data_IF_305712176709
#
_entry.id   IF_305712176709
#
_cell.length_a   1.000
_cell.length_b   1.000
_cell.length_c   1.000
_cell.angle_alpha   90.00
_cell.angle_beta   90.00
_cell.angle_gamma   90.00
#
_symmetry.space_group_name_H-M   'P 1'
#
loop_
_entity.id
_entity.type
_entity.pdbx_description
1 polymer ?
#
# COMPACT_ATOMS: atom_id res chain seq x y z
N UNK A 1 1.34 -13.44 -18.17
CA UNK A 1 1.78 -12.56 -19.30
C UNK A 1 1.01 -12.83 -20.46
N UNK A 2 1.69 -14.16 -21.26
CA UNK A 2 1.27 -14.86 -22.38
C UNK A 2 -0.23 -15.17 -22.38
N UNK A 3 0.15 -15.70 -21.18
CA UNK A 3 -1.94 -16.50 -20.68
C UNK A 3 -2.52 -15.53 -20.28
N UNK A 4 -2.47 -14.62 -20.23
CA UNK A 4 -3.64 -13.71 -20.17
C UNK A 4 -4.21 -13.05 -21.48
N UNK A 5 -3.55 -12.96 -22.17
CA UNK A 5 -3.79 -12.58 -23.81
C UNK A 5 -4.61 -13.76 -24.11
N UNK A 6 -4.06 -15.06 -23.80
CA UNK A 6 -4.68 -16.15 -24.67
C UNK A 6 -6.32 -16.64 -23.67
N UNK A 7 -6.31 -16.22 -22.28
CA UNK A 7 -7.43 -16.62 -21.86
C UNK A 7 -8.73 -15.57 -22.05
N UNK A 8 -8.03 -14.52 -21.91
CA UNK A 8 -8.97 -13.38 -22.19
C UNK A 8 -9.34 -12.68 -23.31
N UNK A 9 -8.12 -12.29 -24.15
CA UNK A 9 -8.16 -11.75 -25.61
C UNK A 9 -7.52 -10.22 -25.06
N UNK A 10 -6.93 -10.02 -24.38
CA UNK A 10 -6.89 -9.01 -23.76
C UNK A 10 -5.70 -7.71 -25.11
N UNK A 11 -5.81 -6.65 -24.98
CA UNK A 11 -4.92 -6.42 -26.01
C UNK A 11 -3.63 -6.33 -25.17
N UNK A 12 -2.51 -5.89 -26.02
CA UNK A 12 -1.33 -6.33 -25.68
C UNK A 12 -0.54 -4.42 -24.93
N UNK A 13 -1.29 -3.91 -25.05
CA UNK A 13 -1.64 -2.51 -24.46
C UNK A 13 -1.44 -2.56 -23.03
N UNK A 14 -2.59 -3.27 -22.39
CA UNK A 14 -3.18 -3.26 -20.91
C UNK A 14 -2.44 -4.64 -20.46
N UNK A 15 -2.31 -5.13 -21.31
CA UNK A 15 -1.09 -6.28 -20.69
C UNK A 15 0.29 -6.24 -20.34
N UNK A 16 0.84 -4.45 -21.28
CA UNK A 16 2.00 -4.09 -20.65
C UNK A 16 1.58 -3.08 -19.89
N UNK A 17 0.82 -2.73 -19.20
CA UNK A 17 0.05 -1.69 -18.42
C UNK A 17 0.92 -2.38 -16.91
N UNK A 18 -0.73 -3.59 -16.91
CA UNK A 18 -0.60 -4.34 -15.87
C UNK A 18 0.78 -5.07 -15.45
N UNK A 19 1.78 -5.29 -16.33
CA UNK A 19 3.18 -5.64 -16.01
C UNK A 19 3.91 -4.66 -15.76
N UNK A 20 3.69 -3.43 -15.98
CA UNK A 20 4.46 -2.18 -15.93
C UNK A 20 3.93 -2.24 -14.07
N UNK A 21 2.73 -2.15 -13.91
CA UNK A 21 2.11 -1.85 -12.64
C UNK A 21 2.28 -2.69 -11.72
N UNK A 22 2.88 -4.10 -12.18
CA UNK A 22 2.78 -5.51 -11.29
C UNK A 22 4.41 -5.06 -10.76
N UNK A 23 5.57 -4.39 -11.51
CA UNK A 23 6.27 -4.08 -11.15
C UNK A 23 7.18 -3.19 -10.26
N UNK A 24 6.04 -1.80 -10.55
CA UNK A 24 6.07 -0.92 -9.81
C UNK A 24 5.57 -1.62 -8.60
N UNK A 25 4.30 -2.10 -7.95
CA UNK A 25 4.07 -2.63 -6.84
C UNK A 25 5.22 -3.12 -6.09
N UNK A 26 5.71 -3.68 -7.04
CA UNK A 26 6.53 -5.49 -6.69
C UNK A 26 8.05 -4.58 -5.69
N UNK A 27 8.52 -3.43 -6.77
CA UNK A 27 9.22 -2.73 -6.06
C UNK A 27 9.30 -1.65 -4.91
N UNK A 28 8.14 -1.00 -4.60
CA UNK A 28 7.38 -0.21 -3.75
C UNK A 28 7.15 -0.85 -2.70
N UNK A 29 6.56 -1.96 -3.00
CA UNK A 29 5.93 -2.30 -1.94
C UNK A 29 6.83 -3.87 -1.51
N UNK A 30 8.29 -3.78 -1.83
CA UNK A 30 9.23 -5.22 -1.44
C UNK A 30 9.26 -4.60 0.18
N UNK A 31 9.92 -3.40 0.70
CA UNK A 31 9.98 -2.80 2.21
C UNK A 31 8.62 -3.37 2.70
N UNK A 32 7.74 -3.51 2.67
CA UNK A 32 6.76 -3.82 3.03
C UNK A 32 5.82 -5.61 3.18
N UNK A 33 6.64 -6.20 2.32
CA UNK A 33 6.79 -7.53 2.18
C UNK A 33 6.37 -8.05 3.62
N UNK A 34 5.47 -9.11 3.76
CA UNK A 34 5.88 -9.82 5.30
C UNK A 34 5.23 -9.17 6.41
N UNK A 35 4.80 -8.07 6.37
CA UNK A 35 4.14 -7.29 7.16
C UNK A 35 3.17 -8.18 8.08
N UNK A 36 2.80 -8.78 7.68
CA UNK A 36 1.37 -10.12 8.08
C UNK A 36 2.54 -10.46 8.92
N UNK A 37 3.54 -11.20 8.35
CA UNK A 37 4.76 -12.16 9.70
C UNK A 37 5.21 -11.28 10.35
N UNK A 38 5.33 -9.91 10.24
CA UNK A 38 6.12 -9.40 11.75
C UNK A 38 5.43 -9.71 13.32
N UNK A 39 3.70 -10.14 12.88
CA UNK A 39 2.84 -10.60 14.11
C UNK A 39 4.10 -11.98 15.04
N UNK A 40 4.40 -12.52 13.64
CA UNK A 40 4.79 -14.17 14.37
C UNK A 40 6.80 -13.77 14.63
N UNK A 41 7.25 -12.75 14.23
CA UNK A 41 8.87 -12.20 13.70
C UNK A 41 9.20 -11.29 15.30
N UNK A 42 7.92 -10.47 15.81
CA UNK A 42 8.48 -9.24 16.74
C UNK A 42 7.62 -9.65 17.32
N UNK A 43 7.74 -9.00 18.80
CA UNK A 43 6.65 -8.49 19.94
C UNK A 43 6.07 -7.65 19.64
N UNK A 44 4.83 -7.51 20.36
CA UNK A 44 3.57 -6.63 19.82
C UNK A 44 4.07 -5.15 19.91
N UNK A 45 4.75 -4.59 20.65
CA UNK A 45 5.36 -3.27 20.56
C UNK A 45 6.71 -3.12 19.90
N UNK A 46 7.59 -3.42 19.58
CA UNK A 46 8.43 -3.83 18.48
C UNK A 46 7.82 -3.92 17.08
N UNK A 47 6.63 -4.37 16.98
CA UNK A 47 5.89 -4.36 15.43
C UNK A 47 5.23 -2.83 15.21
N UNK A 48 4.92 -2.16 16.01
CA UNK A 48 4.05 -0.87 15.72
C UNK A 48 5.63 0.07 15.35
N UNK A 49 6.70 0.24 16.18
CA UNK A 49 7.72 0.81 16.10
C UNK A 49 8.25 0.59 14.82
N UNK A 50 8.74 -0.67 14.08
CA UNK A 50 9.06 -0.96 12.83
C UNK A 50 8.26 -0.49 11.85
N UNK A 51 7.17 -0.74 11.71
CA UNK A 51 5.84 -0.09 11.04
C UNK A 51 5.98 0.91 11.03
N UNK A 52 5.87 1.50 11.92
CA UNK A 52 6.02 3.09 11.84
C UNK A 52 7.09 4.10 11.33
N UNK A 53 8.32 3.18 11.42
CA UNK A 53 9.91 3.51 10.50
C UNK A 53 9.30 3.26 9.31
N UNK A 54 8.84 2.26 8.33
CA UNK A 54 8.77 2.33 7.44
C UNK A 54 7.59 3.54 6.67
N UNK A 55 6.52 3.75 7.37
CA UNK A 55 5.43 4.99 7.24
C UNK A 55 5.89 5.91 7.72
N UNK A 56 7.26 6.30 8.07
CA UNK A 56 7.73 7.62 8.74
C UNK A 56 7.18 8.90 7.79
N UNK A 57 7.61 8.56 6.53
CA UNK A 57 7.26 9.92 5.85
C UNK A 57 5.73 10.53 5.13
N UNK A 58 4.83 9.22 4.82
CA UNK A 58 3.39 9.22 5.01
C UNK A 58 2.95 10.08 6.02
N UNK A 59 3.09 9.23 7.25
CA UNK A 59 2.59 9.58 8.75
C UNK A 59 2.49 10.93 8.92
N UNK A 60 3.98 11.02 9.57
CA UNK A 60 4.55 12.47 10.45
C UNK A 60 4.01 13.55 9.95
N UNK A 61 3.89 14.10 8.02
CA UNK A 61 3.38 15.22 7.77
C UNK A 61 2.29 15.69 7.62
N UNK A 62 1.21 14.50 8.45
CA UNK A 62 0.21 14.48 8.51
C UNK A 62 -0.31 15.50 9.69
N UNK A 63 -1.16 16.37 9.20
CA UNK A 63 -1.75 17.28 10.90
C UNK A 63 -2.87 15.93 11.60
N UNK A 64 -3.21 15.33 11.29
CA UNK A 64 -3.86 14.28 11.59
C UNK A 64 -3.15 13.16 13.08
N UNK A 65 -2.07 12.66 12.90
CA UNK A 65 -1.35 11.90 13.67
C UNK A 65 -0.19 13.06 14.97
N UNK A 66 -0.54 14.68 14.53
CA UNK A 66 0.31 15.06 15.40
C UNK A 66 -0.21 15.56 17.12
N UNK A 67 -1.33 15.12 17.29
CA UNK A 67 -2.51 14.98 18.23
C UNK A 67 -2.45 13.80 19.25
N UNK A 68 -2.14 12.79 18.36
CA UNK A 68 -1.98 11.38 18.33
C UNK A 68 -0.92 10.82 19.46
N UNK A 69 -1.24 9.68 20.21
CA UNK A 69 -0.63 9.23 21.34
C UNK A 69 0.87 8.28 20.52
N UNK A 70 1.86 7.85 20.84
CA UNK A 70 2.69 7.23 19.69
C UNK A 70 2.04 5.53 19.99
N UNK A 71 1.42 5.19 20.63
CA UNK A 71 0.77 4.28 20.36
C UNK A 71 -0.25 4.41 19.51
N UNK A 72 -1.45 5.21 19.68
CA UNK A 72 -1.82 5.06 18.36
C UNK A 72 -1.56 5.75 16.77
N UNK A 73 -0.35 6.27 17.11
CA UNK A 73 0.49 6.47 16.23
C UNK A 73 0.64 4.80 14.91
N UNK A 74 1.51 4.15 16.33
CA UNK A 74 1.80 3.06 15.94
C UNK A 74 0.44 1.57 15.48
N UNK A 75 -0.57 1.81 16.25
CA UNK A 75 -1.80 1.21 15.95
C UNK A 75 -2.18 1.55 14.48
N UNK A 76 -2.40 2.89 13.84
CA UNK A 76 -2.35 2.99 12.56
C UNK A 76 -1.64 3.00 11.58
N UNK A 77 -0.04 3.12 12.09
CA UNK A 77 0.87 2.38 10.92
C UNK A 77 0.68 1.05 10.76
N UNK A 78 0.15 0.25 11.60
CA UNK A 78 -0.14 -1.13 11.08
C UNK A 78 -1.21 -1.55 10.42
N UNK A 79 -2.29 -0.48 10.53
CA UNK A 79 -3.65 -0.43 9.19
C UNK A 79 -2.78 -0.17 8.20
N UNK A 80 -2.01 0.50 7.62
CA UNK A 80 -2.05 0.84 6.23
C UNK A 80 -0.82 0.11 5.69
N UNK A 81 -1.72 0.40 4.49
CA UNK A 81 -1.29 -0.43 3.10
C UNK A 81 -0.58 0.23 1.95
N UNK A 82 0.83 -0.28 1.33
CA UNK A 82 1.63 0.79 0.55
C UNK A 82 0.93 0.66 -0.65
N UNK A 83 0.08 1.44 -1.47
CA UNK A 83 -0.58 1.49 -2.79
C UNK A 83 -0.03 2.18 -3.70
N UNK A 84 0.39 1.58 -4.55
CA UNK A 84 0.96 2.63 -6.51
C UNK A 84 -0.55 2.52 -7.47
N UNK A 85 -0.17 3.66 -7.18
CA UNK A 85 -0.74 4.49 -8.27
C UNK A 85 -0.05 4.87 -9.95
N UNK A 86 -0.56 4.25 -11.10
CA UNK A 86 0.40 4.75 -12.38
C UNK A 86 -0.49 5.84 -12.44
N UNK A 87 0.21 6.78 -13.50
CA UNK A 87 -0.11 8.10 -13.96
C UNK A 87 -1.66 7.30 -14.48
N UNK A 88 -2.41 8.17 -14.79
CA UNK A 88 -4.02 8.13 -15.37
C UNK A 88 -4.76 6.94 -14.47
N UNK A 89 -4.61 6.02 -13.91
CA UNK A 89 -5.22 5.46 -12.75
C UNK A 89 -6.52 6.16 -11.98
N UNK A 90 -7.38 5.39 -12.04
CA UNK A 90 -8.68 5.77 -11.26
C UNK A 90 -8.58 4.73 -9.93
N UNK A 91 -8.63 5.66 -8.84
CA UNK A 91 -8.64 5.38 -7.38
C UNK A 91 -9.38 4.64 -6.74
N UNK A 92 -10.13 6.37 -6.59
CA UNK A 92 -11.90 6.37 -6.43
C UNK A 92 -12.38 6.87 -7.85
N UNK A 93 -13.77 6.20 -8.12
CA UNK A 93 -14.58 6.35 -8.86
C UNK A 93 -15.81 7.61 -8.43
N UNK A 94 -16.24 8.05 -9.60
CA UNK A 94 -17.71 8.95 -8.72
C UNK A 94 -18.96 7.98 -8.60
N UNK A 95 -19.14 8.43 -7.94
CA UNK A 95 -20.68 7.64 -7.70
C UNK A 95 -20.32 6.24 -6.86
N UNK A 96 -18.75 5.82 -6.56
CA UNK A 96 -18.10 4.64 -5.87
C UNK A 96 -18.53 5.00 -4.27
N UNK A 97 -19.05 3.65 -3.30
CA UNK A 97 -18.68 3.85 -1.90
C UNK A 97 -17.45 3.67 -1.96
N UNK A 98 -17.07 4.10 -1.47
CA UNK A 98 -15.23 4.25 -0.73
C UNK A 98 -15.03 4.31 0.18
N UNK A 99 -14.67 3.14 1.00
CA UNK A 99 -13.88 2.69 2.07
C UNK A 99 -12.83 3.32 2.72
N UNK A 100 -12.21 3.44 1.66
CA UNK A 100 -10.53 3.43 2.25
C UNK A 100 -10.07 4.92 1.97
N UNK A 101 -9.56 5.51 3.53
CA UNK A 101 -8.82 6.60 3.58
C UNK A 101 -7.32 6.41 2.60
N UNK A 102 -7.13 7.59 1.54
CA UNK A 102 -5.66 7.39 0.86
C UNK A 102 -5.25 8.46 1.29
N UNK A 103 -3.66 8.24 1.87
CA UNK A 103 -2.63 9.37 3.01
C UNK A 103 -1.70 9.36 1.05
N UNK A 104 -1.25 10.47 1.04
CA UNK A 104 -0.25 10.89 -0.33
C UNK A 104 1.05 11.12 0.54
#
# INVERSE_FOLDING_TARGET
VAELQKKYGLPQSIVNEAARWLRAKNEFAAPYSGKERLGTLLPSEMRSEVVLTLHRESLLPSSLVKTCSDHAVGALALLLSPTVAMHGMVLIEEGQLNSTLYLL
#
